data_IF_739330890952
#
_entry.id   IF_739330890952
#
_cell.length_a   1.000
_cell.length_b   1.000
_cell.length_c   1.000
_cell.angle_alpha   90.00
_cell.angle_beta   90.00
_cell.angle_gamma   90.00
#
_symmetry.space_group_name_H-M   'P 1'
#
loop_
_entity.id
_entity.type
_entity.pdbx_description
1 polymer ?
#
# COMPACT_ATOMS: atom_id res chain seq x y z
N UNK A 1 9.97 -4.63 20.20
CA UNK A 1 10.90 -3.72 19.45
C UNK A 1 10.77 -2.76 19.11
N UNK A 2 10.72 -1.65 19.27
CA UNK A 2 10.39 -0.52 18.83
C UNK A 2 11.32 -0.35 17.53
N UNK A 3 11.06 -0.52 16.15
CA UNK A 3 11.62 -0.31 15.17
C UNK A 3 11.95 1.40 14.53
N UNK A 4 13.85 1.29 14.37
CA UNK A 4 13.93 2.97 14.40
C UNK A 4 13.42 3.68 13.32
N UNK A 5 13.75 5.01 13.69
CA UNK A 5 13.35 5.90 12.62
C UNK A 5 14.23 5.97 11.30
N UNK A 6 13.83 5.28 10.51
CA UNK A 6 14.44 5.87 9.14
C UNK A 6 14.90 7.13 9.19
N UNK A 7 16.06 7.07 9.02
CA UNK A 7 17.34 8.58 8.29
C UNK A 7 16.44 8.62 7.19
N UNK A 8 16.04 10.43 7.51
CA UNK A 8 15.43 10.95 6.14
C UNK A 8 13.59 10.70 5.59
N UNK A 9 13.49 10.06 6.78
CA UNK A 9 11.69 9.98 6.65
C UNK A 9 11.36 10.63 7.81
N UNK A 10 10.34 11.29 8.29
CA UNK A 10 9.80 12.32 8.86
C UNK A 10 8.32 11.65 8.90
N UNK A 11 8.13 11.08 10.09
CA UNK A 11 6.54 10.53 10.24
C UNK A 11 6.10 11.19 11.51
N UNK A 12 5.02 10.98 11.29
CA UNK A 12 3.80 11.78 12.50
C UNK A 12 2.63 11.02 12.46
N UNK A 13 2.42 10.26 13.88
CA UNK A 13 0.67 10.03 13.80
C UNK A 13 0.02 10.77 14.52
N UNK A 14 -1.37 11.46 13.91
CA UNK A 14 -2.66 11.86 14.87
C UNK A 14 -3.02 11.00 15.47
N UNK A 15 -4.00 11.86 16.12
CA UNK A 15 -4.81 10.71 17.71
C UNK A 15 -5.86 9.97 17.12
N UNK A 16 -6.31 10.01 15.67
CA UNK A 16 -7.89 9.69 15.04
C UNK A 16 -7.32 8.59 14.06
N UNK A 17 -5.99 8.45 13.54
CA UNK A 17 -5.35 7.57 12.31
C UNK A 17 -5.17 8.29 11.33
N UNK A 18 -4.95 9.14 11.40
CA UNK A 18 -3.68 10.12 10.51
C UNK A 18 -2.71 9.44 10.64
N UNK A 19 -1.73 8.83 9.26
CA UNK A 19 -0.38 8.55 9.07
C UNK A 19 0.46 9.69 8.61
N UNK A 20 1.36 10.49 8.41
CA UNK A 20 2.34 11.65 8.04
C UNK A 20 3.46 10.80 7.60
N UNK A 21 3.87 10.76 6.15
CA UNK A 21 5.29 10.31 6.25
C UNK A 21 6.10 11.70 5.05
N UNK A 22 7.02 11.90 5.40
CA UNK A 22 7.27 12.98 3.86
C UNK A 22 8.95 12.54 4.05
N UNK A 23 9.46 12.09 2.55
CA UNK A 23 10.28 11.29 2.54
C UNK A 23 11.52 11.94 2.20
N UNK A 24 12.06 12.72 2.67
CA UNK A 24 13.56 13.53 2.63
C UNK A 24 14.57 13.41 1.28
N UNK A 25 15.16 12.20 1.95
CA UNK A 25 15.78 11.40 1.20
C UNK A 25 15.83 9.82 1.15
N UNK A 26 16.18 9.22 0.00
CA UNK A 26 16.48 7.78 0.48
C UNK A 26 18.10 7.31 0.78
N UNK A 27 17.86 7.65 2.31
CA UNK A 27 18.97 7.21 2.90
C UNK A 27 19.03 5.82 3.39
N UNK A 28 20.57 5.68 3.58
CA UNK A 28 21.00 4.08 3.29
C UNK A 28 20.29 3.20 4.21
N UNK A 29 19.54 3.73 5.38
CA UNK A 29 18.52 2.72 6.24
C UNK A 29 17.29 2.34 5.28
N UNK A 30 16.54 3.55 4.58
CA UNK A 30 15.52 3.06 4.00
C UNK A 30 16.11 2.21 2.94
N UNK A 31 17.14 2.45 2.21
CA UNK A 31 17.19 1.58 0.93
C UNK A 31 17.23 0.09 1.58
N UNK A 32 18.55 -0.30 2.84
CA UNK A 32 18.04 -1.65 3.13
C UNK A 32 16.99 -2.21 4.18
N UNK A 33 15.94 -1.21 4.11
CA UNK A 33 14.45 -1.68 4.47
C UNK A 33 13.96 -1.91 3.14
N UNK A 34 13.42 -0.80 2.02
CA UNK A 34 13.56 -1.72 0.68
C UNK A 34 14.27 -2.81 0.20
N UNK A 35 15.53 -2.95 0.11
CA UNK A 35 16.34 -4.52 -0.36
C UNK A 35 15.52 -5.49 0.95
N UNK A 36 15.19 -5.56 2.05
CA UNK A 36 14.95 -6.34 2.83
C UNK A 36 13.82 -6.94 2.58
N UNK A 37 12.71 -5.71 2.36
CA UNK A 37 11.31 -6.27 1.99
C UNK A 37 11.30 -6.91 0.89
N UNK A 38 11.48 -6.21 -0.41
CA UNK A 38 11.24 -5.93 -1.92
C UNK A 38 10.79 -7.74 -2.23
N UNK A 39 11.84 -9.02 -2.01
CA UNK A 39 11.40 -10.30 -2.43
C UNK A 39 9.87 -10.45 -1.35
N UNK A 40 9.66 -9.81 -0.23
CA UNK A 40 8.45 -10.41 0.53
C UNK A 40 7.13 -9.89 -0.30
N UNK A 41 7.26 -8.72 -0.36
CA UNK A 41 6.58 -7.80 -0.81
C UNK A 41 5.44 -8.13 -1.98
N UNK A 42 6.73 -8.12 -3.58
CA UNK A 42 6.48 -8.87 -4.67
C UNK A 42 5.86 -9.97 -4.10
N UNK A 43 6.73 -11.28 -3.98
CA UNK A 43 6.48 -12.41 -3.52
C UNK A 43 5.18 -13.40 -3.10
N UNK A 44 5.08 -12.20 -1.74
CA UNK A 44 4.60 -13.10 -0.53
C UNK A 44 5.75 -13.74 0.37
N UNK A 45 5.40 -13.56 1.89
CA UNK A 45 6.52 -14.22 2.77
C UNK A 45 6.48 -15.88 2.48
N UNK A 46 5.87 -16.37 2.10
CA UNK A 46 5.84 -17.76 1.91
C UNK A 46 6.56 -17.95 1.15
N UNK A 47 7.11 -17.24 -0.10
CA UNK A 47 8.02 -17.99 -1.69
C UNK A 47 9.59 -16.80 -1.29
N UNK A 48 9.56 -16.08 -0.68
CA UNK A 48 10.58 -15.52 -0.21
C UNK A 48 11.39 -16.22 0.89
N UNK A 49 10.95 -16.62 1.71
CA UNK A 49 11.72 -17.75 2.56
C UNK A 49 12.52 -18.84 2.00
N UNK A 50 12.14 -19.57 1.02
CA UNK A 50 11.96 -20.52 0.79
C UNK A 50 13.75 -20.20 -0.03
N UNK A 51 15.12 -19.28 0.01
CA UNK A 51 16.00 -19.02 -0.22
C UNK A 51 16.20 -19.69 -1.89
N UNK A 52 15.33 -19.56 -2.48
CA UNK A 52 15.95 -20.13 -4.29
C UNK A 52 15.91 -18.43 -4.85
N UNK A 53 16.75 -18.89 -6.04
CA UNK A 53 17.18 -17.99 -6.75
C UNK A 53 15.67 -17.16 -7.61
N UNK A 54 14.48 -17.61 -7.84
CA UNK A 54 13.64 -17.83 -7.77
C UNK A 54 13.03 -16.22 -7.51
N UNK A 55 12.90 -16.60 -5.81
CA UNK A 55 12.81 -15.13 -5.43
C UNK A 55 13.69 -14.69 -4.64
N UNK A 56 14.75 -14.66 -5.08
CA UNK A 56 15.78 -13.73 -4.83
C UNK A 56 15.60 -12.05 -5.17
N UNK A 57 16.47 -10.91 -3.77
CA UNK A 57 16.11 -9.81 -4.91
C UNK A 57 16.16 -9.06 -5.85
N UNK A 58 17.49 -10.01 -6.73
CA UNK A 58 18.36 -9.96 -8.19
C UNK A 58 16.82 -10.50 -9.32
N UNK A 59 16.42 -11.10 -8.70
CA UNK A 59 15.06 -11.53 -9.98
C UNK A 59 14.03 -10.94 -9.43
N UNK A 60 13.44 -10.94 -8.50
CA UNK A 60 12.54 -9.99 -7.59
C UNK A 60 12.53 -8.61 -8.84
N UNK A 61 13.90 -7.73 -8.72
CA UNK A 61 13.91 -6.85 -9.15
C UNK A 61 14.00 -6.19 -10.37
N UNK A 62 14.51 -7.61 -11.54
CA UNK A 62 14.53 -7.90 -12.72
C UNK A 62 12.99 -7.38 -13.21
N UNK A 63 12.03 -8.88 -12.61
CA UNK A 63 10.95 -8.99 -12.86
C UNK A 63 9.85 -7.54 -12.39
N UNK A 64 10.44 -7.08 -11.60
CA UNK A 64 9.47 -5.62 -11.15
C UNK A 64 10.04 -4.46 -12.58
N UNK A 65 11.36 -4.24 -12.92
CA UNK A 65 11.61 -3.47 -14.15
C UNK A 65 10.87 -3.76 -15.26
N UNK A 66 10.84 -5.14 -15.34
CA UNK A 66 10.06 -6.09 -16.47
C UNK A 66 8.92 -5.41 -17.00
N UNK A 67 7.60 -5.23 -15.63
CA UNK A 67 6.65 -4.78 -15.42
C UNK A 67 6.13 -3.17 -15.73
N UNK A 68 7.34 -2.04 -14.74
CA UNK A 68 7.75 -1.21 -14.95
C UNK A 68 8.01 -0.61 -15.82
N UNK A 69 8.62 -0.54 -16.93
CA UNK A 69 9.08 -0.21 -17.79
C UNK A 69 8.00 -0.15 -18.96
N UNK A 70 7.19 -0.90 -18.97
CA UNK A 70 6.03 -0.99 -20.09
C UNK A 70 4.87 -0.01 -19.92
N UNK A 71 4.76 0.81 -18.55
CA UNK A 71 3.77 0.85 -18.46
C UNK A 71 4.17 3.03 -18.46
N UNK A 72 3.01 3.53 -18.22
CA UNK A 72 3.15 4.89 -18.65
C UNK A 72 3.80 5.34 -17.19
N UNK A 73 3.98 6.95 -17.44
CA UNK A 73 4.67 7.36 -16.01
C UNK A 73 3.51 7.58 -14.89
N UNK A 74 2.28 8.10 -15.00
CA UNK A 74 1.06 8.15 -13.85
C UNK A 74 1.25 6.27 -13.50
N UNK A 75 1.52 5.48 -14.53
CA UNK A 75 1.24 4.05 -13.79
C UNK A 75 2.29 4.17 -12.57
N UNK A 76 4.02 4.52 -13.47
CA UNK A 76 5.05 4.39 -12.74
C UNK A 76 4.59 4.91 -11.27
N UNK A 77 4.24 6.03 -11.42
CA UNK A 77 4.43 7.05 -10.09
C UNK A 77 3.46 6.37 -9.30
N UNK A 78 2.35 5.60 -9.74
CA UNK A 78 1.41 4.20 -8.43
C UNK A 78 2.41 3.24 -8.07
N UNK A 79 2.95 2.81 -8.76
CA UNK A 79 3.83 1.66 -8.53
C UNK A 79 4.21 2.05 -7.47
N UNK A 80 5.32 2.59 -7.55
CA UNK A 80 6.82 3.50 -6.36
C UNK A 80 5.56 3.51 -5.29
N UNK A 81 4.05 4.57 -5.42
CA UNK A 81 3.90 5.03 -4.50
C UNK A 81 2.91 3.88 -3.84
N UNK A 82 2.57 2.86 -4.10
CA UNK A 82 2.19 1.68 -3.87
C UNK A 82 3.30 0.73 -3.15
N UNK A 83 4.53 0.86 -3.57
CA UNK A 83 5.69 -0.03 -3.24
C UNK A 83 6.00 0.56 -1.82
N UNK A 84 6.28 1.97 -1.88
CA UNK A 84 6.39 2.53 -0.41
C UNK A 84 5.78 2.91 0.39
N UNK A 85 4.08 2.48 0.33
CA UNK A 85 3.23 1.97 1.27
C UNK A 85 3.39 0.94 1.66
N UNK A 86 3.82 -0.34 0.91
CA UNK A 86 4.50 -1.36 1.39
C UNK A 86 5.52 -1.33 2.63
N UNK A 87 6.52 -0.66 2.36
CA UNK A 87 8.03 -0.05 3.17
C UNK A 87 7.79 0.43 4.36
N UNK A 88 7.14 1.32 4.33
CA UNK A 88 6.90 2.65 4.95
C UNK A 88 5.61 2.44 6.33
N UNK A 89 4.59 1.60 5.25
CA UNK A 89 3.64 1.72 6.78
C UNK A 89 3.86 0.37 7.41
N UNK A 90 4.22 -0.74 6.88
CA UNK A 90 4.64 -2.13 7.48
C UNK A 90 5.94 -1.67 8.09
N UNK A 91 7.08 -1.06 8.15
CA UNK A 91 8.13 -0.84 9.36
C UNK A 91 7.51 0.25 10.33
N UNK A 92 6.28 1.27 9.96
CA UNK A 92 6.40 2.41 11.39
C UNK A 92 5.00 1.51 11.80
N UNK A 93 3.91 0.98 11.74
CA UNK A 93 2.70 0.21 12.33
C UNK A 93 2.97 -1.09 12.34
N UNK A 94 3.95 -1.70 13.05
CA UNK A 94 4.31 -3.01 13.19
C UNK A 94 3.38 -3.71 13.69
N UNK A 95 2.01 -3.78 13.76
CA UNK A 95 1.30 -4.43 14.12
C UNK A 95 0.17 -4.87 12.83
N UNK A 96 0.16 -4.05 11.70
CA UNK A 96 -0.04 -4.48 10.74
C UNK A 96 0.61 -5.43 9.67
N UNK A 97 0.28 -6.89 8.96
CA UNK A 97 1.18 -7.45 8.12
C UNK A 97 0.46 -7.44 6.90
N UNK A 98 0.41 -8.11 6.20
CA UNK A 98 0.36 -7.84 4.03
C UNK A 98 -0.19 -9.30 4.57
N UNK A 99 -1.54 -9.10 3.39
CA UNK A 99 -2.28 -10.78 3.28
C UNK A 99 -2.64 -10.31 1.47
N UNK A 100 -1.81 -9.83 1.10
CA UNK A 100 -1.60 -9.83 -0.49
C UNK A 100 -0.32 -9.38 -1.17
N UNK A 101 0.07 -10.02 -2.17
CA UNK A 101 1.17 -9.23 -2.67
C UNK A 101 1.22 -8.23 -3.77
N UNK A 102 2.34 -7.68 -3.99
CA UNK A 102 2.46 -6.39 -4.91
C UNK A 102 2.69 -7.35 -6.70
N UNK A 103 3.59 -8.59 -6.42
CA UNK A 103 3.37 -8.78 -8.07
C UNK A 103 2.29 -9.45 -7.73
N UNK A 104 0.95 -9.57 -9.03
CA UNK A 104 0.15 -10.30 -9.12
C UNK A 104 0.60 -10.91 -10.18
N UNK A 105 0.63 -12.30 -10.41
CA UNK A 105 1.38 -13.34 -10.85
C UNK A 105 0.34 -14.02 -12.31
N UNK A 106 -0.71 -13.21 -12.27
CA UNK A 106 -1.82 -13.43 -13.86
C UNK A 106 -1.24 -12.39 -14.79
N UNK A 107 -0.71 -11.67 -14.93
CA UNK A 107 -0.64 -10.85 -15.81
C UNK A 107 -0.62 -9.30 -16.30
N UNK A 108 -0.53 -8.94 -16.69
CA UNK A 108 -0.18 -7.56 -17.75
C UNK A 108 -1.23 -6.24 -17.43
N UNK A 109 -2.60 -6.74 -17.27
CA UNK A 109 -4.15 -5.80 -17.42
C UNK A 109 -4.34 -5.30 -15.97
N UNK A 110 -4.91 -4.23 -16.05
CA UNK A 110 -4.59 -3.02 -14.86
C UNK A 110 -5.95 -3.08 -14.59
N UNK A 111 -5.73 -3.57 -12.79
CA UNK A 111 -6.94 -3.69 -11.85
C UNK A 111 -7.40 -5.21 -11.60
N UNK A 112 -7.31 -5.82 -11.13
CA UNK A 112 -8.24 -7.07 -10.26
C UNK A 112 -8.48 -7.21 -8.71
N UNK A 113 -7.66 -6.79 -8.33
CA UNK A 113 -8.03 -6.41 -6.56
C UNK A 113 -7.50 -5.23 -6.17
N UNK A 114 -7.89 -5.21 -4.52
CA UNK A 114 -7.57 -3.89 -3.78
C UNK A 114 -6.15 -3.78 -4.47
N UNK A 115 -5.74 -2.40 -3.74
CA UNK A 115 -4.08 -2.39 -3.84
C UNK A 115 -3.72 -3.12 -2.90
N UNK A 116 -3.81 -2.75 -1.17
CA UNK A 116 -3.51 -4.05 -0.29
C UNK A 116 -4.18 -4.44 0.35
N UNK A 117 -4.00 -5.11 0.79
CA UNK A 117 -4.83 -5.93 2.08
C UNK A 117 -4.07 -6.23 2.86
N UNK A 118 -4.82 -5.98 4.36
CA UNK A 118 -3.67 -5.90 5.66
C UNK A 118 -4.24 -6.76 6.62
N UNK A 119 -3.83 -7.54 7.62
CA UNK A 119 -4.19 -7.87 8.81
C UNK A 119 -3.83 -7.05 9.84
N UNK A 120 -4.61 -6.85 11.13
CA UNK A 120 -3.64 -6.76 12.54
C UNK A 120 -3.56 -7.75 12.99
N UNK A 121 -2.46 -8.03 13.74
CA UNK A 121 -2.02 -8.95 14.48
C UNK A 121 -2.48 -9.51 15.79
N UNK A 122 -3.05 -8.26 16.36
CA UNK A 122 -3.24 -8.54 17.66
C UNK A 122 -4.95 -9.07 17.54
N UNK A 123 -5.53 -7.83 16.57
CA UNK A 123 -7.23 -7.86 16.64
C UNK A 123 -7.52 -8.84 15.73
N UNK A 124 -6.76 -8.85 14.80
CA UNK A 124 -7.12 -10.16 13.76
C UNK A 124 -7.92 -9.17 12.11
N UNK A 125 -7.84 -7.86 12.69
CA UNK A 125 -8.92 -6.97 11.80
C UNK A 125 -8.53 -6.80 9.89
N UNK A 126 -9.40 -6.98 9.57
CA UNK A 126 -8.78 -6.74 8.03
C UNK A 126 -8.79 -5.22 7.55
N UNK A 127 -8.30 -4.93 7.12
CA UNK A 127 -8.35 -3.58 6.70
C UNK A 127 -7.46 -3.60 4.96
N UNK A 128 -8.47 -2.87 4.01
CA UNK A 128 -8.44 -2.80 2.38
C UNK A 128 -8.03 -1.04 2.24
N UNK A 129 -6.61 -1.17 1.33
CA UNK A 129 -6.05 0.13 0.96
C UNK A 129 -6.30 0.16 -0.47
N UNK A 130 -6.44 1.33 -0.48
CA UNK A 130 -6.39 1.99 -2.04
C UNK A 130 -5.40 3.16 -1.73
N UNK A 131 -4.86 3.19 -2.88
CA UNK A 131 -3.54 3.92 -2.96
C UNK A 131 -3.62 5.12 -4.28
N UNK A 132 -3.74 6.35 -4.20
CA UNK A 132 -3.89 7.50 -5.62
C UNK A 132 -2.07 8.02 -5.09
N UNK A 133 -1.63 8.24 -6.21
CA UNK A 133 -0.82 8.77 -6.77
C UNK A 133 -0.08 10.05 -7.73
N UNK A 134 0.47 10.73 -7.56
CA UNK A 134 0.67 11.89 -9.11
C UNK A 134 1.11 13.13 -8.42
N UNK A 135 1.50 14.23 -9.36
CA UNK A 135 2.23 15.17 -9.07
C UNK A 135 1.02 16.99 -8.42
N UNK A 136 1.95 17.38 -8.00
CA UNK A 136 0.88 18.68 -7.47
C UNK A 136 0.84 19.58 -8.37
N UNK A 137 1.86 19.74 -9.71
CA UNK A 137 1.37 20.48 -10.72
C UNK A 137 1.70 21.80 -9.82
N UNK A 138 -0.11 22.61 -10.57
CA UNK A 138 0.31 24.18 -9.44
C UNK A 138 -0.71 23.91 -8.15
N UNK A 139 -0.73 22.94 -7.73
CA UNK A 139 -1.59 22.76 -6.47
C UNK A 139 -0.67 22.95 -5.27
N UNK A 140 -1.03 23.84 -3.97
CA UNK A 140 -0.67 23.53 -2.74
C UNK A 140 -0.55 21.63 -2.52
N UNK A 141 0.08 21.59 -1.55
CA UNK A 141 0.33 19.34 -1.31
C UNK A 141 -0.90 19.21 -0.81
N UNK A 142 -0.88 20.24 0.04
CA UNK A 142 -2.50 20.02 0.99
C UNK A 142 -3.24 19.66 0.12
N UNK A 143 -3.86 20.56 -0.72
CA UNK A 143 -4.82 20.41 -2.19
C UNK A 143 -4.74 19.05 -2.85
N UNK A 144 -3.84 19.30 -3.14
CA UNK A 144 -3.03 17.55 -3.85
C UNK A 144 -3.60 16.57 -3.23
N UNK A 145 -2.91 16.09 -2.29
CA UNK A 145 -3.32 15.40 -1.14
C UNK A 145 -4.50 14.74 -0.59
N UNK A 146 -5.60 15.91 -0.65
CA UNK A 146 -6.95 15.97 -0.22
C UNK A 146 -7.91 15.44 -1.94
N UNK A 147 -7.37 15.38 -2.91
CA UNK A 147 -7.89 15.08 -4.27
C UNK A 147 -7.41 13.61 -4.32
N UNK A 148 -6.18 13.23 -3.57
CA UNK A 148 -5.91 11.99 -4.37
C UNK A 148 -6.02 10.92 -3.29
N UNK A 149 -6.63 11.51 -1.87
CA UNK A 149 -7.98 10.87 -0.73
C UNK A 149 -9.08 10.61 -1.23
N UNK A 150 -9.68 11.62 -1.94
CA UNK A 150 -10.92 12.12 -2.59
C UNK A 150 -11.00 10.52 -3.45
N UNK A 151 -10.12 10.40 -4.20
CA UNK A 151 -10.14 9.34 -5.02
C UNK A 151 -9.98 8.35 -4.94
N UNK A 152 -8.77 7.93 -3.73
CA UNK A 152 -8.90 6.70 -3.19
C UNK A 152 -9.92 5.90 -2.83
N UNK A 153 -10.83 6.69 -2.02
CA UNK A 153 -11.98 6.38 -1.29
C UNK A 153 -13.13 6.14 -2.21
N UNK A 154 -13.02 7.39 -2.89
CA UNK A 154 -14.48 6.70 -3.65
C UNK A 154 -14.12 5.40 -4.79
N UNK A 155 -13.05 5.41 -5.05
CA UNK A 155 -12.55 4.28 -5.45
C UNK A 155 -12.83 3.02 -4.54
N UNK A 156 -11.80 2.64 -3.78
CA UNK A 156 -12.30 1.88 -2.95
C UNK A 156 -13.63 1.28 -2.01
N UNK A 157 -14.49 2.32 -1.67
CA UNK A 157 -16.20 2.40 -1.54
C UNK A 157 -16.43 1.71 -2.96
N UNK A 158 -16.11 2.28 -4.04
CA UNK A 158 -17.21 1.88 -5.07
C UNK A 158 -16.84 0.13 -4.94
N UNK A 159 -15.32 0.06 -4.78
CA UNK A 159 -15.13 -2.02 -4.93
C UNK A 159 -15.62 -2.25 -3.70
N UNK A 160 -15.98 -1.73 -2.19
CA UNK A 160 -16.15 -2.64 -1.61
C UNK A 160 -17.87 -2.67 -1.54
N UNK A 161 -18.51 -1.86 -2.16
CA UNK A 161 -20.09 -1.50 -2.22
C UNK A 161 -20.20 -2.89 -3.60
N UNK A 162 -19.44 -3.28 -4.74
CA UNK A 162 -19.61 -4.05 -5.95
C UNK A 162 -19.86 -5.80 -5.46
N UNK A 163 -20.79 -5.98 -6.32
CA UNK A 163 -20.79 -7.82 -6.89
C UNK A 163 -19.46 -8.37 -7.33
N UNK A 164 -18.61 -7.52 -7.27
CA UNK A 164 -17.38 -7.92 -8.36
C UNK A 164 -16.90 -8.95 -7.36
N UNK A 165 -17.11 -9.95 -6.93
CA UNK A 165 -16.64 -11.42 -6.44
C UNK A 165 -14.55 -11.49 -6.65
N UNK A 166 -14.75 -11.21 -7.78
CA UNK A 166 -13.27 -11.07 -7.81
C UNK A 166 -11.89 -10.73 -7.62
N UNK A 167 -13.06 -9.30 -7.03
CA UNK A 167 -11.24 -8.33 -5.71
C UNK A 167 -11.84 -9.33 -4.61
N UNK A 168 -12.22 -10.20 -4.00
CA UNK A 168 -12.73 -10.84 -3.14
C UNK A 168 -11.81 -12.05 -3.07
N UNK A 169 -12.06 -12.54 -4.39
CA UNK A 169 -11.43 -14.00 -4.57
C UNK A 169 -9.47 -13.78 -5.01
N UNK A 170 -8.88 -12.23 -5.35
CA UNK A 170 -7.52 -11.91 -5.47
C UNK A 170 -7.48 -11.79 -3.60
N UNK A 171 -8.34 -11.26 -2.70
CA UNK A 171 -7.87 -10.96 -1.24
C UNK A 171 -7.73 -12.66 -0.94
N UNK A 172 -8.59 -13.43 -1.03
CA UNK A 172 -8.22 -14.99 -0.61
C UNK A 172 -7.01 -15.23 -0.84
N UNK A 173 -7.02 -15.35 -2.50
CA UNK A 173 -5.49 -15.85 -2.55
C UNK A 173 -3.63 -15.40 -2.35
N UNK A 174 -4.39 -13.34 -2.10
CA UNK A 174 -3.29 -13.56 -1.39
C UNK A 174 -3.31 -14.06 -0.32
N UNK A 175 -3.51 -14.29 0.66
CA UNK A 175 -4.17 -14.35 1.98
C UNK A 175 -2.78 -15.85 2.03
N UNK A 176 -3.76 -17.00 1.07
CA UNK A 176 -2.67 -18.23 0.36
C UNK A 176 -1.70 -17.78 0.42
N UNK A 177 -1.11 -17.31 -0.30
CA UNK A 177 0.33 -17.34 -0.93
C UNK A 177 1.30 -16.37 0.44
N UNK A 178 0.52 -15.53 1.12
CA UNK A 178 1.42 -14.64 1.59
C UNK A 178 1.46 -15.54 3.29
N UNK A 179 0.58 -16.27 3.88
CA UNK A 179 0.16 -16.08 5.26
C UNK A 179 1.00 -17.45 5.45
N UNK A 180 2.24 -17.94 6.09
CA UNK A 180 2.86 -18.81 6.57
C UNK A 180 2.20 -19.89 7.15
N UNK A 181 1.52 -19.64 8.79
CA UNK A 181 0.84 -19.36 10.05
C UNK A 181 -0.49 -20.25 9.65
N UNK A 182 -0.80 -21.52 9.45
CA UNK A 182 -1.98 -22.23 9.43
C UNK A 182 -3.22 -21.80 10.14
N UNK A 183 -2.92 -21.59 11.21
CA UNK A 183 -4.35 -21.03 12.23
C UNK A 183 -4.95 -19.58 11.52
N UNK A 184 -3.73 -18.88 11.63
CA UNK A 184 -4.36 -17.84 11.10
C UNK A 184 -5.03 -17.27 9.37
N UNK A 185 -4.06 -18.11 9.00
CA UNK A 185 -4.40 -18.46 7.52
C UNK A 185 -5.59 -18.52 7.36
N UNK A 186 -5.76 -19.78 7.88
CA UNK A 186 -7.28 -20.32 7.84
C UNK A 186 -8.43 -19.03 8.29
N UNK A 187 -8.16 -18.82 9.69
CA UNK A 187 -8.69 -17.26 10.19
C UNK A 187 -9.16 -16.67 8.97
N UNK A 188 -8.14 -16.11 8.73
CA UNK A 188 -8.19 -14.56 7.81
C UNK A 188 -8.51 -15.25 6.06
N UNK A 189 -8.66 -16.31 5.54
CA UNK A 189 -9.29 -16.83 4.40
C UNK A 189 -10.91 -16.85 4.36
N UNK A 190 -11.45 -17.83 5.80
CA UNK A 190 -12.57 -17.87 6.45
C UNK A 190 -13.18 -16.18 6.61
N UNK A 191 -12.60 -15.84 6.59
CA UNK A 191 -13.12 -13.74 7.19
C UNK A 191 -13.92 -13.68 5.23
N UNK A 192 -12.13 -13.56 4.96
CA UNK A 192 -12.29 -12.89 3.19
C UNK A 192 -13.38 -13.71 2.23
N UNK A 193 -13.41 -14.91 2.54
CA UNK A 193 -14.52 -15.86 1.57
C UNK A 193 -15.90 -15.11 2.45
N UNK A 194 -16.37 -15.07 3.71
CA UNK A 194 -17.80 -14.68 4.38
C UNK A 194 -17.50 -13.43 3.49
N UNK A 195 -16.77 -12.67 3.64
CA UNK A 195 -17.02 -11.14 2.51
C UNK A 195 -17.58 -10.84 1.36
N UNK A 196 -16.45 -12.17 0.43
CA UNK A 196 -17.06 -12.29 -0.66
C UNK A 196 -18.31 -12.62 -1.20
N UNK A 197 -18.58 -14.12 0.14
CA UNK A 197 -20.47 -14.35 0.36
C UNK A 197 -21.32 -13.25 -0.35
N UNK A 198 -21.13 -12.36 0.97
CA UNK A 198 -21.94 -10.91 0.80
C UNK A 198 -22.07 -9.84 -0.15
N UNK A 199 -20.42 -10.42 -0.74
CA UNK A 199 -20.14 -9.36 -2.18
C UNK A 199 -21.34 -9.84 -2.99
N UNK A 200 -21.40 -11.44 -3.22
CA UNK A 200 -22.22 -12.23 -4.37
C UNK A 200 -23.75 -11.93 -4.05
N UNK A 201 -24.06 -12.02 -2.85
CA UNK A 201 -25.53 -11.97 -2.40
C UNK A 201 -25.93 -10.42 -2.98
N UNK A 202 -24.73 -9.26 -2.58
CA UNK A 202 -25.57 -7.76 -2.93
C UNK A 202 -25.37 -6.92 -1.64
N UNK A 203 -25.73 -7.44 -0.85
CA UNK A 203 -24.71 -7.20 0.76
C UNK A 203 -24.19 -6.11 1.59
N UNK A 204 -23.03 -6.51 0.46
CA UNK A 204 -21.52 -5.55 0.76
C UNK A 204 -21.79 -4.11 0.72
N UNK A 205 -21.37 -3.72 2.05
CA UNK A 205 -21.74 -2.30 2.26
C UNK A 205 -19.98 -1.79 2.85
N UNK A 206 -19.37 -0.72 2.00
CA UNK A 206 -18.55 0.18 2.63
C UNK A 206 -17.94 0.00 4.27
N UNK A 207 -19.31 0.63 4.83
CA UNK A 207 -19.38 0.78 5.95
C UNK A 207 -19.47 -0.61 7.05
N UNK A 208 -19.13 -1.89 6.40
CA UNK A 208 -18.96 -3.21 7.12
C UNK A 208 -17.19 -3.30 7.17
N UNK A 209 -16.57 -2.76 6.65
CA UNK A 209 -14.72 -2.99 6.42
C UNK A 209 -14.06 -1.87 6.93
N UNK A 210 -13.07 -1.92 7.75
CA UNK A 210 -11.64 -1.03 7.55
C UNK A 210 -11.07 -0.81 6.50
N UNK A 211 -11.01 0.86 6.33
CA UNK A 211 -10.09 1.50 4.79
C UNK A 211 -8.87 2.11 5.40
N UNK A 212 -7.69 2.05 4.52
CA UNK A 212 -6.94 2.78 4.95
C UNK A 212 -6.74 3.58 3.18
N UNK A 213 -6.89 4.77 3.79
CA UNK A 213 -6.64 5.25 2.24
C UNK A 213 -5.08 6.39 1.95
N UNK A 214 -4.56 5.99 0.68
CA UNK A 214 -3.19 6.19 0.56
C UNK A 214 -2.71 7.40 -0.16
N UNK A 215 -2.82 8.79 0.05
CA UNK A 215 -2.50 9.88 -0.71
C UNK A 215 -0.89 9.78 -1.20
N UNK A 216 -0.37 9.72 -2.12
CA UNK A 216 1.02 9.75 -2.63
C UNK A 216 1.62 11.17 -3.25
N UNK A 217 1.84 12.27 -2.93
CA UNK A 217 1.98 13.18 -3.49
C UNK A 217 3.48 13.47 -4.19
N UNK A 218 3.79 13.38 -5.41
CA UNK A 218 5.04 13.90 -5.94
C UNK A 218 5.24 15.52 -5.88
N UNK A 219 5.83 16.15 -5.46
CA UNK A 219 5.85 17.75 -5.01
C UNK A 219 7.14 18.83 -6.12
N UNK A 220 7.39 18.19 -6.57
CA UNK A 220 8.28 18.64 -6.80
C UNK A 220 9.14 19.97 -6.37
N UNK A 221 8.71 21.25 -6.59
CA UNK A 221 9.27 22.51 -5.74
C UNK A 221 8.13 23.00 -4.93
N UNK A 222 7.24 22.23 -4.48
CA UNK A 222 6.34 22.94 -3.73
C UNK A 222 6.17 22.13 -2.20
N UNK A 223 5.84 23.61 -0.76
CA UNK A 223 6.24 23.16 0.17
C UNK A 223 5.29 22.00 0.52
N UNK A 224 5.59 21.31 1.32
CA UNK A 224 5.35 19.88 2.09
C UNK A 224 3.83 20.37 3.04
N UNK A 225 2.25 19.89 2.57
CA UNK A 225 1.63 19.87 3.33
C UNK A 225 2.15 19.58 4.94
N UNK A 226 1.56 20.18 5.92
CA UNK A 226 1.70 20.13 7.42
C UNK A 226 1.12 18.78 8.40
N UNK A 227 1.55 17.95 9.36
CA UNK A 227 0.89 16.72 9.65
C UNK A 227 -0.54 17.36 9.93
N UNK A 228 -0.83 18.57 10.62
CA UNK A 228 -1.94 19.13 11.31
C UNK A 228 -2.77 19.68 10.31
N UNK A 229 -2.45 20.15 8.67
CA UNK A 229 -3.17 19.83 8.02
C UNK A 229 -3.26 18.88 7.24
N UNK A 230 -2.96 17.88 7.57
CA UNK A 230 -3.18 16.55 7.11
C UNK A 230 -4.26 16.03 7.76
N UNK A 231 -4.18 15.76 9.32
CA UNK A 231 -4.79 15.89 10.47
C UNK A 231 -6.56 15.94 10.31
N UNK A 232 -6.04 17.36 9.70
CA UNK A 232 -7.90 17.93 9.57
C UNK A 232 -8.30 17.35 8.74
N UNK A 233 -7.17 16.64 7.27
CA UNK A 233 -8.34 16.41 6.08
C UNK A 233 -8.78 15.18 6.33
N UNK A 234 -7.87 13.83 7.32
CA UNK A 234 -8.54 12.94 7.59
C UNK A 234 -9.88 12.92 8.65
N UNK A 235 -9.50 13.73 9.70
CA UNK A 235 -10.97 13.89 10.37
C UNK A 235 -12.41 14.55 9.70
N UNK A 236 -12.26 14.79 8.87
CA UNK A 236 -12.76 15.79 7.08
C UNK A 236 -13.94 13.97 6.76
N UNK A 237 -12.88 13.49 6.53
CA UNK A 237 -13.21 12.12 5.65
C UNK A 237 -14.05 11.12 6.74
N UNK A 238 -13.24 11.20 8.26
CA UNK A 238 -13.39 10.11 9.11
C UNK A 238 -15.07 10.52 9.92
N UNK A 239 -15.33 11.52 9.59
CA UNK A 239 -16.71 12.10 10.00
C UNK A 239 -17.96 11.55 8.87
N UNK A 240 -17.54 11.46 7.44
CA UNK A 240 -18.49 11.00 6.54
C UNK A 240 -18.81 10.00 6.76
N UNK A 241 -18.20 8.79 7.54
CA UNK A 241 -18.86 7.45 8.06
C UNK A 241 -18.68 6.42 7.04
N UNK A 242 -17.94 6.78 5.87
CA UNK A 242 -18.27 5.63 4.79
C UNK A 242 -17.74 4.05 4.74
N UNK A 243 -17.20 4.03 6.29
CA UNK A 243 -16.09 2.70 6.11
C UNK A 243 -16.45 2.81 7.82
N UNK A 244 -16.39 0.99 8.29
CA UNK A 244 -16.22 0.99 9.56
C UNK A 244 -14.83 1.27 10.55
N UNK A 245 -14.20 1.42 10.20
CA UNK A 245 -12.66 2.16 10.71
C UNK A 245 -12.05 2.53 9.32
N UNK A 246 -11.47 4.15 9.46
CA UNK A 246 -10.34 4.65 9.05
C UNK A 246 -9.31 5.18 9.20
N UNK A 247 -8.26 4.60 8.26
CA UNK A 247 -6.79 5.41 8.42
C UNK A 247 -6.49 6.06 7.22
N UNK A 248 -5.95 7.06 7.32
CA UNK A 248 -5.44 7.97 5.99
C UNK A 248 -3.96 8.51 6.10
N UNK A 249 -3.42 8.24 5.13
CA UNK A 249 -1.78 7.97 4.92
C UNK A 249 -1.45 8.95 3.96
N UNK A 250 -0.84 10.26 3.68
CA UNK A 250 -0.34 11.03 3.34
C UNK A 250 1.67 10.75 3.16
N UNK A 251 1.87 10.13 1.96
CA UNK A 251 3.12 10.09 1.37
C UNK A 251 3.57 11.24 0.62
N UNK A 252 4.81 12.02 1.20
CA UNK A 252 5.37 13.39 0.39
C UNK A 252 6.84 13.04 0.09
N UNK A 253 7.31 13.07 -1.14
CA UNK A 253 8.22 12.84 -1.66
C UNK A 253 8.39 14.32 -3.08
N UNK A 254 9.83 14.27 -2.82
CA UNK A 254 9.86 15.44 -3.88
C UNK A 254 10.12 14.57 -5.61
N UNK A 255 10.25 13.54 -5.76
CA UNK A 255 10.61 12.32 -6.68
C UNK A 255 10.34 11.20 -6.68
N UNK A 256 9.65 10.42 -7.53
CA UNK A 256 9.53 9.09 -7.62
C UNK A 256 11.12 8.48 -8.22
N UNK A 257 11.14 9.15 -8.95
CA UNK A 257 12.83 8.85 -9.48
C UNK A 257 13.98 8.81 -8.85
N UNK A 258 14.03 9.56 -7.25
CA UNK A 258 14.86 8.73 -6.56
C UNK A 258 15.35 7.45 -5.99
N UNK A 259 13.88 7.30 -6.05
CA UNK A 259 13.06 5.16 -5.65
C UNK A 259 13.73 4.96 -7.03
N UNK A 260 13.43 5.14 -7.97
CA UNK A 260 13.56 4.45 -9.25
C UNK A 260 15.28 4.28 -9.45
N UNK A 261 16.04 5.11 -9.24
CA UNK A 261 17.30 5.43 -9.42
C UNK A 261 18.01 4.30 -8.71
N UNK A 262 17.80 4.23 -7.55
CA UNK A 262 18.23 3.90 -6.55
C UNK A 262 18.06 2.30 -6.85
N UNK A 263 16.45 1.35 -7.33
CA UNK A 263 16.12 0.60 -7.58
C UNK A 263 17.27 -0.12 -9.11
N UNK A 264 16.83 0.69 -9.75
CA UNK A 264 18.04 0.34 -11.13
C UNK A 264 19.31 0.10 -10.86
N UNK A 265 19.93 0.97 -10.01
CA UNK A 265 21.54 1.16 -9.60
C UNK A 265 21.82 -0.42 -9.11
N UNK A 266 20.60 -0.81 -8.81
CA UNK A 266 20.83 -2.61 -7.93
C UNK A 266 20.96 -3.61 -8.48
N UNK A 267 20.32 -3.74 -10.27
CA UNK A 267 20.80 -4.25 -10.82
C UNK A 267 22.01 -4.47 -11.51
N UNK A 268 22.14 -6.29 -11.11
CA UNK A 268 23.44 -6.23 -11.72
C UNK A 268 23.09 -7.22 -13.35
N UNK A 269 24.06 -6.78 -13.88
CA UNK A 269 24.33 -7.73 -15.36
C UNK A 269 24.53 -9.10 -15.05
N UNK A 270 22.58 -9.84 -15.14
CA UNK A 270 22.74 -11.24 -14.96
C UNK A 270 22.79 -12.11 -16.29
#
# INVERSE_FOLDING_TARGET
MEKCALQGVEFKKGETGSLCFAVREISEDLKIEIRSRLSEICNGAAKASRNTTLYSYQRTLSAFFQKFDTKSSDTQKGMIGELLTHVLLLHYESDFRSASTFFNLEEDSIKKGFDLVLHHDTTGQIWFVEVKAGDCGGKTSIQKLGDLLSLAKNGLKTALNSKRFTLWQNAVHGATVVIQDRSLKEQIENLLEGYNEKALEGESTSTDYNAALVAVSYLGNQEFATPEEFDRRHNAQKEMNEFHDLISIAFQKDTFQSVVEFLRGEIKDV
#
